data_IF_439442953921
#
_entry.id   IF_439442953921
#
_cell.length_a   1.000
_cell.length_b   1.000
_cell.length_c   1.000
_cell.angle_alpha   90.00
_cell.angle_beta   90.00
_cell.angle_gamma   90.00
#
_symmetry.space_group_name_H-M   'P 1'
#
loop_
_entity.id
_entity.type
_entity.pdbx_description
1 polymer ?
#
# COMPACT_ATOMS: atom_id res chain seq x y z
N UNK A 1 -8.38 -37.79 56.44
CA UNK A 1 -7.07 -38.68 55.57
C UNK A 1 -7.46 -38.38 53.89
N UNK A 2 -9.27 -38.76 53.71
CA UNK A 2 -9.41 -38.72 52.38
C UNK A 2 -9.29 -37.20 51.88
N UNK A 3 -9.97 -36.46 52.65
CA UNK A 3 -10.07 -34.76 52.10
C UNK A 3 -8.44 -34.54 51.78
N UNK A 4 -7.11 -34.77 52.48
CA UNK A 4 -6.34 -34.25 51.59
C UNK A 4 -6.12 -35.15 50.43
N UNK A 5 -6.38 -36.08 50.14
CA UNK A 5 -5.90 -37.23 49.07
C UNK A 5 -6.32 -36.08 47.88
N UNK A 6 -7.73 -36.00 47.82
CA UNK A 6 -8.89 -35.23 46.97
C UNK A 6 -7.87 -33.77 46.84
N UNK A 7 -7.15 -33.28 47.44
CA UNK A 7 -7.15 -31.55 47.50
C UNK A 7 -5.44 -31.49 46.61
N UNK A 8 -4.71 -33.05 46.79
CA UNK A 8 -3.12 -33.56 46.29
C UNK A 8 -3.86 -33.21 45.01
N UNK A 9 -4.82 -34.46 44.37
CA UNK A 9 -5.32 -35.09 42.98
C UNK A 9 -5.52 -33.53 42.35
N UNK A 10 -6.45 -32.47 42.99
CA UNK A 10 -6.94 -31.69 42.47
C UNK A 10 -5.53 -30.37 42.16
N UNK A 11 -4.88 -30.47 42.83
CA UNK A 11 -3.63 -29.25 42.88
C UNK A 11 -2.53 -29.81 41.89
N UNK A 12 -2.32 -30.62 41.76
CA UNK A 12 -2.00 -31.61 40.70
C UNK A 12 -2.46 -31.79 39.65
N UNK A 13 -3.38 -31.64 39.18
CA UNK A 13 -4.36 -31.53 38.20
C UNK A 13 -4.03 -29.97 37.65
N UNK A 14 -4.25 -29.05 38.36
CA UNK A 14 -3.83 -27.53 37.89
C UNK A 14 -3.15 -27.39 37.24
N UNK A 15 -1.69 -27.90 38.04
CA UNK A 15 -0.12 -27.63 37.69
C UNK A 15 0.03 -28.04 36.24
N UNK A 16 -0.77 -29.20 36.07
CA UNK A 16 -0.48 -29.87 34.59
C UNK A 16 -1.69 -28.92 33.80
N UNK A 17 -2.67 -28.26 34.04
CA UNK A 17 -3.54 -27.84 33.21
C UNK A 17 -2.60 -26.52 32.69
N UNK A 18 -2.16 -25.61 34.11
CA UNK A 18 -1.20 -24.59 33.52
C UNK A 18 -0.16 -24.40 32.94
N UNK A 19 0.39 -25.39 32.90
CA UNK A 19 1.91 -26.18 32.03
C UNK A 19 1.55 -26.45 30.46
N UNK A 20 0.68 -26.84 30.60
CA UNK A 20 -0.18 -27.23 29.11
C UNK A 20 -1.00 -25.98 28.51
N UNK A 21 -1.30 -24.34 29.13
CA UNK A 21 -1.27 -23.45 28.46
C UNK A 21 -0.31 -22.81 27.67
N UNK A 22 -0.43 -22.67 26.52
CA UNK A 22 0.62 -22.42 25.87
C UNK A 22 0.59 -20.67 26.31
N UNK A 23 1.82 -20.36 26.44
CA UNK A 23 2.27 -18.97 26.83
C UNK A 23 1.25 -17.94 25.28
N UNK A 24 0.33 -17.93 25.68
CA UNK A 24 0.03 -16.83 24.36
C UNK A 24 0.64 -15.67 24.09
N UNK A 25 1.66 -15.79 23.34
CA UNK A 25 2.25 -14.83 22.89
C UNK A 25 1.39 -13.53 22.05
N UNK A 26 1.47 -12.87 22.82
CA UNK A 26 0.78 -11.45 21.95
C UNK A 26 1.50 -11.09 21.28
N UNK A 27 1.37 -11.58 19.72
CA UNK A 27 2.36 -11.11 18.69
C UNK A 27 1.73 -9.74 18.20
N UNK A 28 2.37 -8.56 19.16
CA UNK A 28 2.58 -7.47 19.12
C UNK A 28 3.07 -7.22 17.45
N UNK A 29 2.55 -7.01 16.18
CA UNK A 29 2.83 -6.59 15.16
C UNK A 29 2.97 -4.93 15.12
N UNK A 30 4.25 -5.34 15.09
CA UNK A 30 5.16 -3.81 15.01
C UNK A 30 4.92 -3.83 13.58
N UNK A 31 3.96 -3.21 12.63
CA UNK A 31 3.64 -3.23 11.57
C UNK A 31 4.17 -1.94 11.32
N UNK A 32 5.17 -1.91 10.21
CA UNK A 32 5.94 -0.83 9.81
C UNK A 32 4.94 -0.05 8.93
N UNK A 33 4.47 0.89 10.00
CA UNK A 33 3.43 2.07 9.40
C UNK A 33 3.94 3.22 8.71
N UNK A 34 5.32 3.66 9.12
CA UNK A 34 5.92 4.89 8.04
C UNK A 34 5.99 4.69 6.61
N UNK A 35 5.78 3.59 5.79
CA UNK A 35 5.75 3.12 4.12
C UNK A 35 4.35 2.82 3.65
N UNK A 36 3.41 2.17 4.69
CA UNK A 36 2.04 2.53 4.42
C UNK A 36 1.48 3.47 4.12
N UNK A 37 1.86 4.56 5.36
CA UNK A 37 1.37 6.43 5.23
C UNK A 37 1.88 6.99 4.15
N UNK A 38 3.29 6.86 4.32
CA UNK A 38 3.94 7.26 2.61
C UNK A 38 3.23 7.04 1.18
N UNK A 39 2.79 5.52 1.31
CA UNK A 39 1.94 5.07 0.41
C UNK A 39 0.31 5.64 0.22
N UNK A 40 0.44 5.78 1.06
CA UNK A 40 -1.64 6.17 1.51
C UNK A 40 -1.87 7.78 1.00
N UNK A 41 -0.58 8.70 1.64
CA UNK A 41 -0.69 10.08 0.80
C UNK A 41 -0.34 10.62 -0.20
N UNK A 42 0.49 9.14 -0.89
CA UNK A 42 0.40 9.61 -2.62
C UNK A 42 -0.57 9.31 -3.27
N UNK A 43 -1.92 8.19 -2.63
CA UNK A 43 -2.57 7.64 -3.26
C UNK A 43 -3.66 9.27 -3.48
N UNK A 44 -3.65 9.22 -2.42
CA UNK A 44 -4.90 10.37 -2.06
C UNK A 44 -4.29 11.65 -2.84
N UNK A 45 -3.22 12.31 -2.83
CA UNK A 45 -2.48 13.20 -3.54
C UNK A 45 -3.09 12.96 -5.69
N UNK A 46 -2.28 11.76 -5.56
CA UNK A 46 -2.77 11.71 -7.01
C UNK A 46 -4.15 11.66 -7.82
N UNK A 47 -4.85 11.24 -6.37
CA UNK A 47 -6.30 11.28 -7.23
C UNK A 47 -7.30 12.91 -6.83
N UNK A 48 -6.23 13.22 -6.03
CA UNK A 48 -7.15 15.03 -5.76
C UNK A 48 -6.37 15.94 -6.71
N UNK A 49 -4.84 15.49 -7.06
CA UNK A 49 -4.32 16.14 -8.93
C UNK A 49 -5.19 15.63 -10.06
N UNK A 50 -5.41 14.21 -10.43
CA UNK A 50 -6.13 13.78 -11.53
C UNK A 50 -7.51 14.46 -11.48
N UNK A 51 -8.34 14.48 -10.36
CA UNK A 51 -9.57 15.41 -10.77
C UNK A 51 -9.47 16.46 -10.73
N UNK A 52 -8.26 17.50 -9.83
CA UNK A 52 -8.08 18.97 -10.70
C UNK A 52 -7.65 19.34 -11.25
N UNK A 53 -6.84 18.53 -12.53
CA UNK A 53 -6.66 18.33 -13.89
C UNK A 53 -7.61 18.21 -14.81
N UNK A 54 -9.15 17.91 -14.66
CA UNK A 54 -10.16 17.44 -14.78
C UNK A 54 -10.57 18.70 -15.50
N UNK A 55 -11.52 18.58 -16.55
CA UNK A 55 -12.60 19.52 -17.49
C UNK A 55 -13.68 20.00 -16.34
N UNK A 56 -13.99 18.83 -15.31
CA UNK A 56 -14.49 19.21 -14.06
C UNK A 56 -14.62 20.34 -13.01
N UNK A 57 -13.41 20.62 -12.57
CA UNK A 57 -13.19 20.99 -11.73
C UNK A 57 -11.88 22.43 -12.52
N UNK A 58 -12.00 22.68 -13.74
CA UNK A 58 -11.15 23.19 -14.70
C UNK A 58 -10.17 24.22 -14.18
N UNK A 59 -9.40 23.94 -13.55
CA UNK A 59 -8.08 24.85 -12.95
C UNK A 59 -7.56 25.22 -14.01
N UNK A 60 -7.75 26.05 -14.39
CA UNK A 60 -6.43 26.50 -16.29
C UNK A 60 -5.03 26.69 -15.43
N UNK A 61 -4.96 26.95 -14.67
CA UNK A 61 -3.45 26.76 -13.96
C UNK A 61 -3.04 25.05 -13.90
N UNK A 62 -3.95 24.27 -13.60
CA UNK A 62 -3.53 23.05 -14.10
C UNK A 62 -3.18 22.28 -14.75
N UNK A 63 -4.00 23.11 -15.86
CA UNK A 63 -4.01 22.12 -17.32
C UNK A 63 -3.06 22.51 -18.20
N UNK A 64 -2.33 23.77 -17.89
CA UNK A 64 -1.21 24.68 -18.80
C UNK A 64 0.15 23.93 -17.79
N UNK A 65 0.12 23.30 -16.97
CA UNK A 65 1.16 22.80 -15.83
C UNK A 65 1.22 21.28 -16.03
N UNK A 66 0.02 20.49 -16.94
CA UNK A 66 -0.11 19.26 -16.98
C UNK A 66 1.58 18.38 -16.56
N UNK A 67 2.34 18.67 -18.01
CA UNK A 67 3.74 17.88 -17.69
C UNK A 67 4.45 18.19 -16.35
N UNK A 68 4.85 18.93 -15.93
CA UNK A 68 5.48 19.30 -14.93
C UNK A 68 5.05 18.88 -13.59
N UNK A 69 3.34 19.09 -13.40
CA UNK A 69 3.14 18.14 -12.33
C UNK A 69 2.80 16.84 -12.33
N UNK A 70 2.90 15.75 -13.46
CA UNK A 70 3.40 14.50 -13.63
C UNK A 70 5.01 14.18 -13.59
N UNK A 71 5.41 15.31 -13.99
CA UNK A 71 6.79 14.90 -13.64
C UNK A 71 7.15 14.99 -11.95
N UNK A 72 6.43 16.01 -11.42
CA UNK A 72 6.61 16.16 -10.17
C UNK A 72 5.95 14.66 -9.22
N UNK A 73 5.06 14.32 -9.70
CA UNK A 73 4.29 13.03 -9.29
C UNK A 73 5.28 11.80 -9.62
N UNK A 74 6.48 11.84 -10.79
CA UNK A 74 6.90 10.80 -10.85
C UNK A 74 7.98 11.13 -10.21
N UNK A 75 8.93 12.08 -9.23
CA UNK A 75 9.75 12.49 -8.13
C UNK A 75 9.32 12.32 -7.15
N UNK A 76 8.04 12.64 -6.56
CA UNK A 76 7.44 11.80 -5.22
C UNK A 76 7.69 9.99 -5.02
N UNK A 77 7.38 9.56 -6.25
CA UNK A 77 7.26 8.38 -6.78
C UNK A 77 8.58 7.91 -6.18
N UNK A 78 9.15 8.37 -6.79
CA UNK A 78 11.05 7.55 -6.57
C UNK A 78 10.83 8.05 -5.21
N UNK A 79 10.55 8.96 -4.65
CA UNK A 79 11.52 9.40 -3.07
C UNK A 79 10.35 8.11 -2.46
N UNK A 80 9.16 7.67 -2.56
CA UNK A 80 8.39 6.90 -1.29
C UNK A 80 8.55 5.75 -1.61
N UNK A 81 9.45 5.51 -2.74
CA UNK A 81 10.05 4.26 -3.35
C UNK A 81 10.80 4.01 -2.40
N UNK A 82 12.17 4.85 -2.23
CA UNK A 82 12.78 4.79 -1.60
C UNK A 82 12.76 4.78 -0.14
N UNK A 83 12.11 5.49 0.05
CA UNK A 83 11.44 5.90 1.70
C UNK A 83 11.07 4.53 2.57
N UNK A 84 10.76 3.58 1.70
CA UNK A 84 9.91 2.19 2.32
C UNK A 84 11.14 1.51 2.60
N UNK A 85 10.91 0.90 3.52
CA UNK A 85 11.93 -0.11 3.94
C UNK A 85 11.42 -1.45 3.40
N UNK A 86 12.43 -1.86 2.84
CA UNK A 86 12.88 -3.45 2.19
C UNK A 86 12.40 -4.47 3.46
N UNK A 87 12.06 -4.42 4.48
CA UNK A 87 11.54 -5.59 5.46
C UNK A 87 10.55 -6.89 5.26
N UNK A 88 11.16 -7.54 4.82
CA UNK A 88 10.39 -9.13 4.46
C UNK A 88 8.71 -8.73 3.96
N UNK A 89 7.84 -9.10 5.13
CA UNK A 89 6.19 -9.11 4.58
C UNK A 89 5.70 -7.96 4.27
N UNK A 90 6.22 -6.85 4.32
CA UNK A 90 5.94 -5.65 4.17
C UNK A 90 6.07 -5.06 2.51
N UNK A 91 7.37 -5.38 2.60
CA UNK A 91 7.57 -5.20 0.84
C UNK A 91 6.93 -6.18 -0.26
N UNK A 92 6.56 -7.18 0.28
CA UNK A 92 5.57 -8.28 -0.34
C UNK A 92 4.51 -7.55 -0.74
N UNK A 93 3.75 -7.18 0.82
CA UNK A 93 2.11 -6.44 0.71
C UNK A 93 2.09 -5.21 -0.01
N UNK A 94 2.88 -4.32 -0.36
CA UNK A 94 3.15 -3.19 -0.98
C UNK A 94 3.68 -3.89 -2.85
N UNK A 95 4.43 -4.39 -2.67
CA UNK A 95 4.77 -5.09 -4.29
C UNK A 95 3.15 -5.27 -5.12
N UNK A 96 2.65 -6.30 -4.03
CA UNK A 96 0.86 -6.77 -4.87
C UNK A 96 -0.07 -5.83 -4.68
N UNK A 97 0.12 -4.79 -3.94
CA UNK A 97 -1.29 -3.75 -3.82
C UNK A 97 -0.45 -2.89 -4.96
N UNK A 98 0.90 -2.14 -4.96
CA UNK A 98 1.04 -1.08 -5.95
C UNK A 98 1.09 -1.88 -7.59
N UNK A 99 1.68 -2.99 -7.49
CA UNK A 99 1.44 -4.17 -9.05
C UNK A 99 -0.10 -3.64 -9.31
N UNK A 100 -1.17 -4.38 -8.47
CA UNK A 100 -1.96 -4.55 -8.70
C UNK A 100 -3.01 -2.93 -8.96
N UNK A 101 -2.30 -2.06 -8.02
CA UNK A 101 -2.81 -0.88 -8.25
C UNK A 101 -2.60 0.23 -10.05
N UNK A 102 -1.21 -0.14 -10.22
CA UNK A 102 -0.49 0.25 -11.76
C UNK A 102 -1.30 -0.48 -12.64
N UNK A 103 -1.68 -2.15 -12.26
CA UNK A 103 -2.78 -3.07 -13.66
C UNK A 103 -3.55 -2.09 -13.91
N UNK A 104 -4.58 -2.36 -12.76
CA UNK A 104 -5.98 -1.60 -12.30
C UNK A 104 -6.37 -0.59 -13.37
N UNK A 105 -5.15 0.50 -13.19
CA UNK A 105 -4.72 1.98 -13.76
C UNK A 105 -4.54 1.87 -14.97
N UNK A 106 -3.65 1.35 -15.42
CA UNK A 106 -3.25 0.80 -16.85
C UNK A 106 -4.57 0.47 -17.81
N UNK A 107 -5.05 -0.29 -17.56
CA UNK A 107 -5.79 -1.07 -18.06
C UNK A 107 -7.56 -0.16 -18.02
N UNK A 108 -8.10 0.49 -17.36
CA UNK A 108 -8.71 1.20 -16.31
C UNK A 108 -8.70 2.73 -17.82
N UNK A 109 -7.66 3.07 -17.55
CA UNK A 109 -7.20 4.29 -18.48
C UNK A 109 -7.44 3.79 -19.18
N UNK A 110 -6.91 2.94 -20.14
CA UNK A 110 -7.45 2.46 -21.71
C UNK A 110 -9.31 2.28 -22.45
N UNK A 111 -9.36 1.75 -21.14
CA UNK A 111 -11.17 0.70 -20.99
C UNK A 111 -11.62 2.35 -21.13
N UNK A 112 -11.93 3.47 -20.82
CA UNK A 112 -12.16 4.70 -20.69
C UNK A 112 -12.30 5.82 -21.48
N UNK A 113 -10.82 5.56 -22.23
CA UNK A 113 -10.63 5.71 -23.49
C UNK A 113 -11.28 6.03 -24.62
N UNK A 114 -11.77 3.97 -24.38
CA UNK A 114 -12.19 3.52 -25.59
C UNK A 114 -13.76 3.43 -26.08
N UNK A 115 -14.31 3.47 -24.67
CA UNK A 115 -16.01 3.47 -23.90
C UNK A 115 -16.92 4.55 -24.33
N UNK A 116 -16.60 5.55 -23.37
CA UNK A 116 -17.96 6.06 -23.00
C UNK A 116 -17.44 7.20 -22.02
N UNK A 117 -18.04 8.78 -21.91
CA UNK A 117 -19.14 8.63 -22.18
C UNK A 117 -19.05 10.85 -22.40
N UNK A 118 -19.54 11.49 -23.54
CA UNK A 118 -19.00 12.77 -23.83
C UNK A 118 -19.20 13.47 -22.68
N UNK A 119 -19.05 13.67 -21.27
CA UNK A 119 -19.82 14.78 -20.47
C UNK A 119 -18.78 14.52 -19.58
N UNK A 120 -17.06 14.77 -20.31
CA UNK A 120 -15.78 14.72 -19.73
C UNK A 120 -15.32 14.24 -18.50
N UNK A 121 -16.33 13.58 -18.36
CA UNK A 121 -15.85 11.99 -16.95
C UNK A 121 -14.75 11.29 -17.66
N UNK A 122 -14.79 11.11 -18.59
CA UNK A 122 -13.59 10.71 -18.87
C UNK A 122 -12.24 10.97 -19.09
N UNK A 123 -12.40 12.03 -19.49
CA UNK A 123 -11.55 12.63 -19.31
C UNK A 123 -10.38 13.13 -17.35
N UNK A 124 -11.43 13.25 -16.70
CA UNK A 124 -11.42 13.11 -15.14
C UNK A 124 -10.80 11.51 -14.80
N UNK A 125 -11.50 10.68 -15.54
CA UNK A 125 -11.26 9.38 -14.81
C UNK A 125 -9.50 9.14 -15.52
N UNK A 126 -9.13 9.50 -16.90
CA UNK A 126 -7.96 9.14 -17.60
C UNK A 126 -6.90 9.44 -16.83
N UNK A 127 -7.27 11.24 -16.23
CA UNK A 127 -6.20 12.01 -15.79
C UNK A 127 -5.81 11.55 -14.81
N UNK A 128 -7.00 10.81 -13.81
CA UNK A 128 -6.60 10.21 -12.61
C UNK A 128 -5.73 9.28 -12.70
N UNK A 129 -6.46 8.00 -13.59
CA UNK A 129 -5.72 7.24 -14.04
C UNK A 129 -4.06 7.58 -14.04
N UNK A 130 -3.80 8.35 -15.02
CA UNK A 130 -2.85 8.57 -15.52
C UNK A 130 -1.54 8.95 -14.19
N UNK A 131 -2.12 10.14 -13.46
CA UNK A 131 -1.50 10.56 -12.27
C UNK A 131 -0.97 9.29 -11.05
N UNK A 132 -2.05 8.36 -11.25
CA UNK A 132 -1.43 7.21 -10.15
C UNK A 132 -0.74 6.50 -10.89
N UNK A 133 -0.80 6.35 -12.44
CA UNK A 133 0.45 5.28 -12.67
C UNK A 133 1.85 6.22 -12.66
N UNK A 134 1.87 7.94 -12.83
CA UNK A 134 2.85 8.60 -13.06
C UNK A 134 3.96 8.20 -11.21
N UNK A 135 2.94 8.16 -10.45
CA UNK A 135 3.36 8.08 -8.74
C UNK A 135 3.96 6.81 -8.77
N UNK A 136 3.01 5.55 -8.79
CA UNK A 136 3.19 4.47 -8.67
C UNK A 136 4.28 3.48 -9.02
N UNK A 137 3.91 3.26 -10.60
CA UNK A 137 4.92 2.72 -11.64
C UNK A 137 6.78 3.08 -10.74
N UNK A 138 7.30 4.07 -10.63
CA UNK A 138 8.33 4.68 -10.08
C UNK A 138 8.79 3.99 -8.88
N UNK A 139 7.58 3.92 -7.89
CA UNK A 139 7.92 3.95 -6.95
C UNK A 139 7.86 2.04 -6.51
N UNK A 140 7.03 1.22 -7.36
CA UNK A 140 6.82 0.06 -7.29
C UNK A 140 7.76 -0.52 -8.26
N UNK A 141 8.56 -0.36 -8.77
CA UNK A 141 9.59 -0.23 -9.52
C UNK A 141 11.04 -0.23 -8.67
N UNK A 142 11.22 0.72 -8.13
CA UNK A 142 12.40 1.19 -6.83
C UNK A 142 11.94 -0.09 -5.69
N UNK A 143 11.12 -0.57 -5.65
CA UNK A 143 10.61 -1.21 -4.13
C UNK A 143 11.31 -3.09 -4.61
N UNK A 144 10.54 -2.79 -5.54
CA UNK A 144 10.75 -4.29 -6.19
C UNK A 144 12.38 -4.50 -6.31
N UNK A 145 13.15 -3.73 -7.08
CA UNK A 145 14.63 -3.50 -7.16
C UNK A 145 15.24 -4.17 -5.79
N UNK A 146 14.51 -2.89 -4.60
CA UNK A 146 15.64 -3.20 -3.29
C UNK A 146 15.00 -4.36 -2.91
N UNK A 147 14.16 -5.37 -3.12
CA UNK A 147 13.84 -6.61 -2.64
C UNK A 147 14.65 -7.18 -3.32
N UNK A 148 14.32 -7.44 -4.35
CA UNK A 148 15.75 -8.11 -5.14
C UNK A 148 17.06 -8.05 -4.41
N UNK A 149 17.80 -7.03 -4.55
CA UNK A 149 18.74 -7.64 -3.91
C UNK A 149 18.88 -7.61 -1.84
N UNK A 150 17.97 -7.16 -1.70
CA UNK A 150 17.71 -7.80 -0.19
C UNK A 150 17.54 -9.15 0.23
N UNK A 151 17.26 -10.01 -0.88
CA UNK A 151 17.10 -11.55 -1.54
C UNK A 151 18.88 -12.20 -1.74
N UNK A 152 19.52 -11.39 -1.99
CA UNK A 152 20.62 -11.73 -2.76
C UNK A 152 21.84 -11.78 -1.71
N UNK A 153 21.49 -11.13 -0.45
CA UNK A 153 22.68 -10.75 0.37
C UNK A 153 23.99 -9.61 -0.11
N UNK A 154 23.44 -8.99 -1.00
CA UNK A 154 24.39 -8.00 -1.33
C UNK A 154 24.02 -6.39 -1.19
#
# INVERSE_FOLDING_TARGET
MLKNIILDIVVQKIYIFESFLPNIMTIKSQENSFGAWAFLIGVILAVVIGVSASSLLSLDSVRAYSAQIYAILVVIGIIVGFSIKVSGRDAQSFLIAGTILVIVSSFGKDSVTGSLIGIGLGDTVTSTFSALLALFVPATIIVAMKTVFSLTEI
#
